data_IF_546546538540
#
_entry.id   IF_546546538540
#
_cell.length_a   1.000
_cell.length_b   1.000
_cell.length_c   1.000
_cell.angle_alpha   90.00
_cell.angle_beta   90.00
_cell.angle_gamma   90.00
#
_symmetry.space_group_name_H-M   'P 1'
#
loop_
_entity.id
_entity.type
_entity.pdbx_description
1 polymer ?
#
# COMPACT_ATOMS: atom_id res chain seq x y z
N UNK A 1 -2.96 -2.04 0.59
CA UNK A 1 -3.96 -2.58 1.62
C UNK A 1 -4.94 -2.72 1.42
N UNK A 2 -5.65 -1.86 2.11
CA UNK A 2 -7.45 -2.03 1.72
C UNK A 2 -7.98 -2.66 0.46
N UNK A 3 -7.41 -1.98 -0.32
CA UNK A 3 -7.73 -2.23 -1.98
C UNK A 3 -7.40 -3.68 -2.36
N UNK A 4 -6.33 -3.87 -1.95
CA UNK A 4 -5.85 -5.68 -2.10
C UNK A 4 -6.88 -6.59 -1.47
N UNK A 5 -6.69 -6.34 0.11
CA UNK A 5 -7.67 -7.36 0.67
C UNK A 5 -8.79 -7.42 -0.01
N UNK A 6 -9.72 -6.85 -0.05
CA UNK A 6 -10.64 -6.57 -1.12
C UNK A 6 -10.44 -7.43 -2.39
N UNK A 7 -9.83 -6.80 -3.38
CA UNK A 7 -9.67 -6.90 -4.66
C UNK A 7 -9.25 -8.68 -4.59
N UNK A 8 -8.77 -8.87 -3.82
CA UNK A 8 -8.04 -10.35 -3.57
C UNK A 8 -8.80 -11.90 -2.55
N UNK A 9 -9.97 -11.23 -2.31
CA UNK A 9 -10.63 -11.76 -1.55
C UNK A 9 -9.59 -12.34 0.08
N UNK A 10 -8.75 -11.54 0.74
CA UNK A 10 -8.33 -12.01 1.72
C UNK A 10 -9.10 -11.70 2.95
N UNK A 11 -8.75 -12.65 4.17
CA UNK A 11 -9.27 -12.67 5.32
C UNK A 11 -8.84 -11.70 6.10
N UNK A 12 -7.53 -11.23 6.23
CA UNK A 12 -6.99 -10.29 7.06
C UNK A 12 -5.89 -9.71 5.97
N UNK A 13 -5.53 -8.77 6.61
CA UNK A 13 -4.08 -7.77 6.03
C UNK A 13 -3.24 -7.49 7.41
N UNK A 14 -2.03 -7.67 6.51
CA UNK A 14 -1.01 -6.36 7.92
C UNK A 14 0.25 -5.31 7.08
N UNK A 15 0.51 -4.57 7.57
CA UNK A 15 1.05 -3.66 7.17
C UNK A 15 2.53 -3.18 8.46
N UNK A 16 3.73 -4.02 8.06
CA UNK A 16 4.92 -3.51 9.44
C UNK A 16 5.29 -1.88 8.24
N UNK A 17 5.12 -0.91 9.12
CA UNK A 17 5.45 0.49 8.93
C UNK A 17 5.34 1.28 10.24
N UNK A 18 6.59 2.45 9.95
CA UNK A 18 6.20 3.39 10.96
C UNK A 18 5.13 4.93 10.60
N UNK A 19 4.61 4.50 9.34
CA UNK A 19 4.47 5.29 8.52
C UNK A 19 4.94 6.86 8.36
N UNK A 20 5.18 7.69 8.86
CA UNK A 20 5.41 8.99 8.49
C UNK A 20 6.78 9.23 9.77
N UNK A 21 7.15 8.17 10.48
CA UNK A 21 8.18 8.76 11.80
C UNK A 21 9.68 8.06 11.00
N UNK A 22 10.71 8.71 11.86
CA UNK A 22 11.79 8.09 11.33
C UNK A 22 12.09 6.49 11.21
N UNK A 23 12.88 6.41 10.05
CA UNK A 23 13.53 5.14 10.15
C UNK A 23 13.53 4.15 11.15
N UNK A 24 14.07 4.62 12.19
CA UNK A 24 14.62 3.82 13.34
C UNK A 24 13.02 3.47 14.23
N UNK A 25 11.96 3.73 13.82
CA UNK A 25 10.46 3.24 14.23
C UNK A 25 10.09 1.83 13.09
N UNK A 26 9.25 1.76 14.11
CA UNK A 26 8.74 0.24 13.24
C UNK A 26 7.18 0.67 13.98
N UNK A 27 5.98 -0.07 13.39
CA UNK A 27 4.70 -0.40 13.62
C UNK A 27 3.74 -1.63 12.62
N UNK A 28 3.15 -2.27 13.52
CA UNK A 28 2.43 -3.10 13.08
C UNK A 28 0.93 -2.80 13.32
N UNK A 29 0.36 -2.60 11.79
CA UNK A 29 -1.24 -2.58 11.90
C UNK A 29 -1.77 -3.46 10.96
N UNK A 30 -2.77 -3.81 11.53
CA UNK A 30 -3.94 -4.88 11.63
C UNK A 30 -4.99 -5.11 10.72
N UNK A 31 -5.56 -5.38 10.06
CA UNK A 31 -6.49 -5.31 9.14
C UNK A 31 -7.85 -6.45 8.75
N UNK A 32 -8.62 -6.44 8.59
CA UNK A 32 -10.03 -7.49 8.59
C UNK A 32 -9.84 -7.57 7.11
N UNK A 33 -11.48 -8.65 6.70
CA UNK A 33 -11.13 -8.50 5.07
C UNK A 33 -12.38 -7.86 4.83
N UNK A 34 -13.13 -6.90 5.35
CA UNK A 34 -13.44 -5.59 4.76
C UNK A 34 -12.46 -4.59 4.31
N UNK A 35 -11.03 -4.72 4.60
CA UNK A 35 -10.08 -4.01 4.26
C UNK A 35 -9.83 -2.76 5.14
N UNK A 36 -10.66 -2.74 6.29
CA UNK A 36 -10.31 -1.72 7.11
C UNK A 36 -9.21 -2.16 8.52
N UNK A 37 -9.15 -0.96 8.81
CA UNK A 37 -7.84 -1.61 10.27
C UNK A 37 -8.82 -2.05 11.14
N UNK A 38 -8.34 -3.22 11.82
CA UNK A 38 -9.05 -3.95 12.81
C UNK A 38 -9.39 -3.19 13.99
N UNK A 39 -10.94 -3.45 14.48
CA UNK A 39 -11.47 -2.61 15.28
C UNK A 39 -12.46 -4.03 16.29
N UNK A 40 -12.78 -3.47 17.67
CA UNK A 40 -13.22 -4.46 18.22
C UNK A 40 -14.72 -4.69 17.86
N UNK A 41 -14.96 -6.71 17.93
CA UNK A 41 -14.46 -7.29 19.22
C UNK A 41 -12.55 -7.92 18.35
N UNK A 42 -12.54 -7.84 17.14
CA UNK A 42 -11.42 -8.34 16.43
C UNK A 42 -9.97 -8.07 17.34
N UNK A 43 -10.00 -6.80 17.19
CA UNK A 43 -8.36 -6.34 17.90
C UNK A 43 -8.52 -6.92 19.17
N UNK A 44 -9.36 -7.26 19.81
CA UNK A 44 -9.53 -7.11 21.45
C UNK A 44 -9.06 -9.16 21.49
N UNK A 45 -9.47 -9.70 20.43
CA UNK A 45 -9.64 -10.74 19.96
C UNK A 45 -8.01 -11.47 19.51
N UNK A 46 -7.61 -10.92 19.33
CA UNK A 46 -6.42 -10.90 18.89
C UNK A 46 -5.33 -10.41 19.42
N UNK A 47 -5.22 -9.81 20.23
CA UNK A 47 -4.35 -9.16 21.55
C UNK A 47 -4.45 -10.33 22.55
N UNK A 48 -5.70 -10.62 22.81
CA UNK A 48 -6.17 -12.28 24.07
C UNK A 48 -5.45 -13.31 23.69
N UNK A 49 -5.23 -13.65 22.42
CA UNK A 49 -4.45 -14.41 21.83
C UNK A 49 -2.82 -14.20 22.19
N UNK A 50 -2.36 -13.13 21.69
CA UNK A 50 -0.88 -12.64 21.78
C UNK A 50 -0.53 -12.93 23.05
N UNK A 51 -1.34 -12.49 23.78
CA UNK A 51 -1.17 -12.44 25.57
C UNK A 51 -0.81 -13.53 25.97
N UNK A 52 -1.69 -14.69 25.46
CA UNK A 52 -1.49 -16.00 25.85
C UNK A 52 0.03 -16.89 24.96
N UNK A 53 0.85 -15.96 24.46
CA UNK A 53 1.81 -17.00 24.44
C UNK A 53 2.81 -16.45 25.70
N UNK A 54 3.56 -17.59 26.20
CA UNK A 54 4.30 -17.23 27.81
C UNK A 54 6.28 -17.66 27.23
N UNK A 55 6.16 -18.15 26.07
CA UNK A 55 7.40 -18.38 25.75
C UNK A 55 7.36 -18.40 24.14
N UNK A 56 8.89 -18.22 23.51
CA UNK A 56 9.53 -18.08 22.48
C UNK A 56 8.67 -19.43 21.32
N UNK A 57 9.37 -20.80 22.58
CA UNK A 57 8.68 -21.99 21.73
C UNK A 57 7.39 -21.90 21.31
N UNK A 58 6.63 -21.26 22.05
CA UNK A 58 4.97 -21.40 21.48
C UNK A 58 4.95 -20.58 20.44
N UNK A 59 5.57 -19.75 20.01
CA UNK A 59 6.00 -19.08 18.46
C UNK A 59 6.55 -20.14 17.27
N UNK A 60 5.37 -20.44 16.60
CA UNK A 60 5.82 -21.31 14.96
C UNK A 60 7.09 -20.37 14.27
N UNK A 61 7.97 -20.57 14.07
CA UNK A 61 8.75 -19.68 13.11
C UNK A 61 8.95 -20.95 11.59
N UNK A 62 8.71 -22.29 11.08
CA UNK A 62 9.14 -22.90 10.50
C UNK A 62 7.48 -22.61 9.44
N UNK A 63 7.72 -21.81 8.58
CA UNK A 63 7.26 -21.55 7.54
C UNK A 63 7.00 -22.48 6.20
N UNK A 64 6.16 -22.24 5.33
CA UNK A 64 5.98 -23.05 4.03
C UNK A 64 6.10 -22.02 2.75
N UNK A 65 7.23 -21.96 2.10
CA UNK A 65 7.45 -20.66 1.29
C UNK A 65 6.98 -20.91 0.16
N UNK A 66 6.09 -22.19 -0.37
CA UNK A 66 4.72 -22.36 -1.04
C UNK A 66 3.57 -22.33 -1.07
N UNK A 67 3.48 -21.27 -0.05
CA UNK A 67 2.13 -20.68 0.77
C UNK A 67 2.24 -18.82 0.35
N UNK A 68 3.46 -18.70 -0.19
CA UNK A 68 3.96 -17.27 0.01
C UNK A 68 3.55 -17.15 -1.61
N UNK A 69 2.85 -16.13 -1.95
CA UNK A 69 2.81 -15.52 -3.30
C UNK A 69 3.19 -13.82 -3.57
N UNK A 70 3.62 -13.71 -4.36
CA UNK A 70 4.33 -12.15 -4.27
C UNK A 70 3.08 -11.58 -5.47
N UNK A 71 2.67 -10.64 -4.62
CA UNK A 71 1.89 -9.89 -6.08
C UNK A 71 2.07 -8.76 -6.45
N UNK A 72 1.97 -8.16 -7.86
CA UNK A 72 2.26 -7.70 -8.47
C UNK A 72 2.21 -6.62 -9.40
N UNK A 73 2.31 -6.55 -11.03
CA UNK A 73 1.67 -5.54 -11.33
C UNK A 73 0.61 -5.44 -12.39
N UNK A 74 -0.43 -6.47 -11.82
CA UNK A 74 -1.56 -6.91 -12.21
C UNK A 74 -2.28 -6.50 -10.81
N UNK A 75 -1.96 -6.18 -9.84
CA UNK A 75 -3.09 -5.48 -8.70
C UNK A 75 -3.09 -4.44 -8.62
N UNK A 76 -1.52 -3.81 -9.31
CA UNK A 76 -1.58 -1.98 -9.31
C UNK A 76 -1.90 -1.62 -10.43
N UNK A 77 -2.26 -2.91 -11.36
CA UNK A 77 -3.09 -2.23 -12.82
C UNK A 77 -4.33 -2.24 -12.45
N UNK A 78 -4.86 -2.98 -11.23
CA UNK A 78 -6.34 -3.14 -11.13
C UNK A 78 -6.98 -1.68 -9.83
N UNK A 79 -5.41 -1.59 -9.44
CA UNK A 79 -5.52 -0.33 -8.46
C UNK A 79 -5.62 1.21 -8.71
N UNK A 80 -4.95 1.01 -9.92
CA UNK A 80 -4.34 2.18 -10.80
C UNK A 80 -5.58 2.65 -11.36
N UNK A 81 -6.68 1.24 -12.38
CA UNK A 81 -7.46 1.57 -12.99
C UNK A 81 -8.89 1.95 -12.18
N UNK A 82 -8.88 1.47 -11.07
CA UNK A 82 -9.96 2.14 -9.84
C UNK A 82 -9.82 3.24 -9.59
N UNK A 83 -8.60 3.71 -9.09
CA UNK A 83 -8.18 5.70 -9.34
C UNK A 83 -8.55 6.13 -10.01
N UNK A 84 -8.66 6.05 -11.59
CA UNK A 84 -8.88 6.64 -12.70
C UNK A 84 -10.26 6.68 -12.46
N UNK A 85 -11.09 5.81 -12.06
CA UNK A 85 -12.50 5.97 -12.19
C UNK A 85 -13.35 6.93 -11.02
N UNK A 86 -12.50 7.43 -10.63
CA UNK A 86 -12.44 8.85 -9.31
C UNK A 86 -12.34 10.09 -10.10
N UNK A 87 -11.83 9.92 -11.13
CA UNK A 87 -11.64 11.30 -12.19
C UNK A 87 -13.11 12.62 -12.01
N UNK A 88 -12.79 13.65 -11.42
CA UNK A 88 -14.27 14.07 -11.87
C UNK A 88 -14.52 15.31 -12.84
N UNK A 89 -12.77 15.25 -13.96
CA UNK A 89 -12.75 16.08 -14.47
C UNK A 89 -11.49 15.89 -15.74
N UNK A 90 -11.94 15.02 -15.76
CA UNK A 90 -11.23 14.13 -17.83
C UNK A 90 -11.14 15.00 -18.57
N UNK A 91 -12.33 15.63 -19.17
CA UNK A 91 -11.76 16.68 -20.07
C UNK A 91 -11.00 17.94 -19.62
N UNK A 92 -10.22 18.39 -18.50
CA UNK A 92 -9.67 19.46 -18.08
C UNK A 92 -8.22 18.49 -17.96
N UNK A 93 -7.77 17.20 -17.53
CA UNK A 93 -6.93 16.91 -17.77
C UNK A 93 -6.26 16.75 -19.13
N UNK A 94 -7.48 16.11 -20.47
CA UNK A 94 -7.08 16.16 -21.99
C UNK A 94 -6.40 17.17 -22.40
N UNK A 95 -7.46 18.47 -22.17
CA UNK A 95 -7.29 20.05 -22.17
C UNK A 95 -5.56 20.24 -21.81
N UNK A 96 -4.83 19.98 -20.63
CA UNK A 96 -3.39 20.33 -20.13
C UNK A 96 -2.55 18.61 -19.92
N UNK A 97 -2.88 18.07 -20.96
CA UNK A 97 -2.19 16.70 -20.58
C UNK A 97 -0.25 16.92 -20.83
N UNK A 98 -0.37 17.42 -21.27
CA UNK A 98 0.95 18.19 -21.53
C UNK A 98 1.32 19.23 -20.38
N UNK A 99 0.61 19.73 -19.38
CA UNK A 99 1.55 20.48 -18.41
C UNK A 99 2.64 19.71 -17.95
N UNK A 100 3.58 20.90 -17.57
CA UNK A 100 4.79 20.18 -17.17
C UNK A 100 4.33 19.98 -15.38
N UNK A 101 4.98 18.25 -15.13
CA UNK A 101 4.40 18.07 -13.60
C UNK A 101 6.21 17.34 -12.87
N UNK A 102 6.91 18.74 -11.94
CA UNK A 102 7.53 18.04 -11.40
C UNK A 102 6.93 16.98 -10.00
N UNK A 103 7.40 15.97 -9.94
CA UNK A 103 6.99 15.04 -9.12
C UNK A 103 7.98 14.48 -8.13
N UNK A 104 8.14 14.28 -6.63
CA UNK A 104 8.81 13.32 -5.72
C UNK A 104 8.24 12.85 -4.84
N UNK A 105 9.08 11.95 -4.07
CA UNK A 105 8.32 11.34 -3.01
C UNK A 105 8.51 11.34 -1.84
N UNK A 106 9.93 12.62 -1.99
CA UNK A 106 10.66 12.98 -0.73
C UNK A 106 11.31 11.59 -0.31
N UNK A 107 11.96 11.04 -0.39
CA UNK A 107 12.49 9.63 -0.22
C UNK A 107 11.14 8.40 0.31
N UNK A 108 9.89 8.56 0.11
CA UNK A 108 8.67 7.97 0.52
C UNK A 108 8.84 7.25 -0.92
N UNK A 109 7.32 6.32 -0.43
CA UNK A 109 6.94 5.11 -1.15
C UNK A 109 6.18 5.18 -2.50
N UNK A 110 6.29 6.59 -2.93
CA UNK A 110 5.75 7.41 -4.05
C UNK A 110 6.37 6.62 -5.17
N UNK A 111 7.29 6.24 -4.97
CA UNK A 111 8.08 6.41 -6.62
C UNK A 111 7.30 5.82 -7.93
N UNK A 112 6.86 4.69 -7.46
CA UNK A 112 5.85 3.84 -8.42
C UNK A 112 4.73 3.99 -9.01
N UNK A 113 3.80 4.43 -7.99
CA UNK A 113 2.66 4.07 -8.28
C UNK A 113 2.09 5.76 -8.19
N UNK A 114 2.31 6.82 -7.83
CA UNK A 114 2.38 7.95 -8.01
C UNK A 114 2.27 8.33 -9.31
N UNK A 115 3.71 8.63 -10.00
CA UNK A 115 3.55 8.56 -11.33
C UNK A 115 3.07 8.21 -12.39
N UNK A 116 2.50 6.25 -11.86
CA UNK A 116 2.09 5.81 -13.02
C UNK A 116 0.08 6.22 -12.99
N UNK A 117 0.04 6.72 -11.98
CA UNK A 117 -1.79 7.16 -11.54
C UNK A 117 -1.63 8.40 -12.43
N UNK A 118 -0.47 9.31 -12.58
CA UNK A 118 -0.52 10.87 -13.07
C UNK A 118 -0.81 10.19 -14.87
N UNK A 119 -0.13 9.17 -15.10
CA UNK A 119 0.38 8.63 -16.45
C UNK A 119 -1.22 8.26 -16.44
N UNK A 120 -1.69 7.40 -15.93
CA UNK A 120 -2.98 6.82 -16.36
C UNK A 120 -3.80 7.71 -16.65
N UNK A 121 -4.19 9.08 -15.50
CA UNK A 121 -5.27 9.99 -15.90
C UNK A 121 -4.81 10.67 -16.97
N UNK A 122 -3.62 10.83 -18.10
CA UNK A 122 -3.21 10.92 -19.19
C UNK A 122 -2.28 12.31 -19.06
N UNK A 123 -2.12 12.32 -18.13
CA UNK A 123 -0.56 13.25 -18.17
C UNK A 123 0.55 12.64 -19.07
N UNK A 124 1.15 13.19 -19.60
CA UNK A 124 2.29 13.08 -20.52
C UNK A 124 3.54 13.71 -20.31
N UNK A 125 3.96 14.73 -19.01
CA UNK A 125 4.91 15.44 -19.20
C UNK A 125 5.58 15.16 -17.64
N UNK A 126 5.83 14.56 -17.05
CA UNK A 126 6.05 14.06 -15.46
C UNK A 126 7.52 13.78 -15.36
N UNK A 127 8.28 14.52 -14.70
CA UNK A 127 9.38 14.71 -14.40
C UNK A 127 9.79 14.48 -13.17
N UNK A 128 10.76 13.57 -12.63
CA UNK A 128 11.09 12.95 -11.55
C UNK A 128 12.34 13.94 -10.89
N UNK A 129 12.48 14.07 -9.78
CA UNK A 129 14.11 13.97 -8.65
C UNK A 129 14.16 13.28 -8.38
N UNK A 130 15.53 12.50 -9.00
CA UNK A 130 15.93 11.09 -8.76
C UNK A 130 16.70 11.22 -7.68
N UNK A 131 16.92 11.88 -7.26
CA UNK A 131 17.77 12.32 -5.97
C UNK A 131 16.84 12.09 -4.73
N UNK A 132 15.90 12.02 -4.61
CA UNK A 132 14.76 11.76 -3.81
C UNK A 132 13.76 10.54 -4.17
N UNK A 133 14.08 9.87 -5.21
CA UNK A 133 13.76 8.83 -5.53
C UNK A 133 13.78 7.62 -4.88
N UNK A 134 15.02 7.83 -4.09
CA UNK A 134 16.04 6.44 -3.41
C UNK A 134 16.08 6.58 -2.01
N UNK A 135 15.94 5.48 -1.13
CA UNK A 135 15.66 5.42 0.04
C UNK A 135 16.77 6.02 0.67
N UNK A 136 16.50 6.57 1.90
CA UNK A 136 17.44 7.42 2.36
C UNK A 136 17.30 6.47 3.79
#
# INVERSE_FOLDING_TARGET
MSFAIRALGCQSGIILTASHNPKEYNGYKAYWNDGAQMISPHDKNTIAEVNRIRSIADIKFKGNPALIEMIGEEVDKLFLDKIKTLSLSPDAIERHKDMKIVYTPIHGTGVKLVPASLKNFGFTNIIHVPEQDVVS
#
